data_IF_554018853008
#
_entry.id   IF_554018853008
#
_cell.length_a   1.000
_cell.length_b   1.000
_cell.length_c   1.000
_cell.angle_alpha   90.00
_cell.angle_beta   90.00
_cell.angle_gamma   90.00
#
_symmetry.space_group_name_H-M   'P 1'
#
loop_
_entity.id
_entity.type
_entity.pdbx_description
1 polymer ?
#
# COMPACT_ATOMS: atom_id res chain seq x y z
N UNK A 1 17.48 10.83 20.14
CA UNK A 1 16.86 11.42 19.54
C UNK A 1 17.32 10.96 17.85
N UNK A 2 18.50 10.79 17.72
CA UNK A 2 18.92 10.87 15.96
C UNK A 2 18.03 9.62 15.35
N UNK A 3 17.98 8.52 16.26
CA UNK A 3 17.30 7.27 15.38
C UNK A 3 15.71 7.83 14.91
N UNK A 4 14.76 8.25 16.14
CA UNK A 4 13.55 9.04 15.55
C UNK A 4 13.20 9.77 14.43
N UNK A 5 14.47 10.42 14.55
CA UNK A 5 14.46 11.34 13.32
C UNK A 5 15.09 11.39 11.81
N UNK A 6 15.64 9.79 11.81
CA UNK A 6 16.15 9.28 10.56
C UNK A 6 15.10 8.49 10.27
N UNK A 7 14.20 7.68 11.40
CA UNK A 7 12.96 6.71 10.87
C UNK A 7 12.25 7.89 10.12
N UNK A 8 12.20 8.91 10.54
CA UNK A 8 11.10 10.13 10.30
C UNK A 8 11.35 10.57 8.66
N UNK A 9 12.29 10.79 8.23
CA UNK A 9 12.63 11.08 7.42
C UNK A 9 12.69 9.73 6.58
N UNK A 10 13.09 8.98 6.58
CA UNK A 10 12.86 7.49 5.74
C UNK A 10 11.04 7.52 5.82
N UNK A 11 10.06 7.58 6.47
CA UNK A 11 9.15 7.51 6.41
C UNK A 11 8.04 8.82 5.36
N UNK A 12 8.92 9.77 5.74
CA UNK A 12 8.50 11.22 4.49
C UNK A 12 9.21 11.30 3.48
N UNK A 13 9.90 10.33 3.13
CA UNK A 13 10.62 9.87 1.66
C UNK A 13 9.62 8.80 0.93
N UNK A 14 8.79 8.11 1.63
CA UNK A 14 7.82 7.03 1.25
C UNK A 14 6.62 7.57 1.23
N UNK A 15 5.85 8.36 2.18
CA UNK A 15 5.40 9.07 2.16
C UNK A 15 4.80 10.15 0.64
N UNK A 16 5.97 10.65 0.30
CA UNK A 16 6.15 11.87 -0.18
C UNK A 16 5.93 10.95 -1.66
N UNK A 17 6.67 9.59 -2.03
CA UNK A 17 6.02 9.02 -2.92
C UNK A 17 4.63 8.67 -3.57
N UNK A 18 4.25 7.88 -2.07
CA UNK A 18 3.01 7.53 -2.21
C UNK A 18 2.33 8.63 -2.59
N UNK A 19 2.20 10.08 -2.09
CA UNK A 19 1.70 11.01 -2.66
C UNK A 19 1.54 11.16 -4.05
N UNK A 20 2.77 10.97 -4.45
CA UNK A 20 3.07 11.76 -5.90
C UNK A 20 1.91 10.67 -6.70
N UNK A 21 1.92 8.97 -6.08
CA UNK A 21 1.98 8.23 -7.38
C UNK A 21 0.05 8.84 -6.87
N UNK A 22 -0.39 8.60 -5.99
CA UNK A 22 -1.72 8.94 -5.84
C UNK A 22 -2.42 10.06 -6.26
N UNK A 23 -1.60 11.36 -6.35
CA UNK A 23 -1.82 12.33 -7.83
C UNK A 23 -1.63 11.91 -8.99
N UNK A 24 -0.64 11.62 -9.32
CA UNK A 24 -0.63 11.32 -10.88
C UNK A 24 -1.60 10.36 -11.51
N UNK A 25 -2.10 9.12 -10.31
CA UNK A 25 -3.34 8.14 -11.07
C UNK A 25 -4.35 8.40 -10.21
N UNK A 26 -4.64 9.68 -10.20
CA UNK A 26 -5.73 10.34 -9.47
C UNK A 26 -6.52 9.17 -8.21
N UNK A 27 -5.91 8.66 -7.84
CA UNK A 27 -6.89 7.86 -6.47
C UNK A 27 -7.09 8.81 -5.38
N UNK A 28 -6.88 10.28 -5.23
CA UNK A 28 -7.42 10.96 -4.38
C UNK A 28 -8.92 11.35 -4.92
N UNK A 29 -9.07 10.71 -5.88
CA UNK A 29 -10.88 11.05 -5.98
C UNK A 29 -11.60 10.25 -5.33
N UNK A 30 -11.03 8.71 -4.83
CA UNK A 30 -11.81 7.72 -4.63
C UNK A 30 -11.18 7.54 -2.95
N UNK A 31 -10.33 8.05 -2.73
CA UNK A 31 -9.61 7.37 -1.44
C UNK A 31 -8.68 8.72 -1.05
N UNK A 32 -8.64 8.70 0.24
CA UNK A 32 -7.68 9.46 0.90
C UNK A 32 -5.85 8.39 1.61
N UNK A 33 -4.97 9.26 1.74
CA UNK A 33 -3.83 8.44 1.59
C UNK A 33 -3.62 7.75 3.19
N UNK A 34 -4.88 8.18 4.48
CA UNK A 34 -5.42 7.04 5.27
C UNK A 34 -5.53 5.84 5.01
N UNK A 35 -7.04 6.09 3.87
CA UNK A 35 -8.10 4.67 3.49
C UNK A 35 -7.17 4.01 2.85
N UNK A 36 -5.68 4.15 1.70
CA UNK A 36 -5.28 3.62 1.23
C UNK A 36 -4.04 2.66 2.15
N UNK A 37 -3.30 3.31 3.05
CA UNK A 37 -2.81 2.31 4.27
C UNK A 37 -3.39 1.63 5.14
N UNK A 38 -4.59 1.85 5.56
CA UNK A 38 -5.64 0.97 6.10
C UNK A 38 -6.20 -0.54 5.28
N UNK A 39 -5.94 -0.09 3.80
CA UNK A 39 -6.68 -0.95 2.85
C UNK A 39 -5.49 -2.10 2.67
N UNK A 40 -4.30 -1.47 2.67
CA UNK A 40 -3.39 -2.42 2.16
C UNK A 40 -2.59 -3.12 3.90
N UNK A 41 -2.81 -2.47 5.13
CA UNK A 41 -2.79 -3.01 6.10
C UNK A 41 -3.58 -4.20 6.59
N UNK A 42 -4.62 -4.38 5.70
CA UNK A 42 -5.65 -5.40 5.99
C UNK A 42 -5.42 -6.11 5.39
N UNK A 43 -4.24 -6.46 4.39
CA UNK A 43 -3.82 -7.39 3.42
C UNK A 43 -3.40 -8.79 4.25
N UNK A 44 -4.24 -9.60 4.58
CA UNK A 44 -3.95 -11.27 5.19
C UNK A 44 -3.37 -12.05 4.63
N UNK A 45 -1.97 -12.40 4.33
CA UNK A 45 -1.46 -13.26 3.83
C UNK A 45 -1.38 -14.64 4.95
N UNK A 46 -2.18 -15.34 4.70
CA UNK A 46 -2.31 -16.66 5.37
C UNK A 46 -1.16 -18.01 4.58
N UNK A 47 -0.74 -18.57 5.49
CA UNK A 47 0.22 -19.38 5.39
C UNK A 47 -0.77 -20.78 5.69
N UNK A 48 -1.03 -21.60 4.69
CA UNK A 48 -1.69 -22.64 4.97
C UNK A 48 -0.93 -23.93 4.02
N UNK A 49 -0.18 -25.55 4.64
CA UNK A 49 -0.12 -26.19 4.53
C UNK A 49 1.40 -25.92 3.75
N UNK A 50 1.97 -24.73 3.90
CA UNK A 50 3.33 -24.21 2.76
C UNK A 50 2.61 -23.66 1.64
N UNK A 51 1.63 -23.52 1.14
CA UNK A 51 1.63 -22.56 0.09
C UNK A 51 0.73 -21.25 0.99
N UNK A 52 1.35 -20.38 -0.22
CA UNK A 52 0.97 -18.92 -0.17
C UNK A 52 -1.00 -18.80 -0.76
N UNK A 53 -1.69 -19.28 0.27
CA UNK A 53 -3.38 -18.89 0.61
C UNK A 53 -3.46 -17.39 0.95
N UNK A 54 -3.43 -16.54 -0.17
CA UNK A 54 -3.39 -15.35 -0.24
C UNK A 54 -5.31 -15.00 0.08
N UNK A 55 -5.99 -14.35 0.80
CA UNK A 55 -6.97 -13.65 0.19
C UNK A 55 -7.47 -13.34 -0.91
N UNK A 56 -8.31 -13.55 -1.60
CA UNK A 56 -8.77 -13.01 -2.71
C UNK A 56 -8.37 -11.60 -2.88
N UNK A 57 -8.22 -10.41 -3.30
CA UNK A 57 -7.87 -9.32 -3.33
C UNK A 57 -9.28 -8.22 -3.56
N UNK A 58 -9.57 -7.52 -2.73
CA UNK A 58 -10.90 -6.70 -3.11
C UNK A 58 -10.42 -5.54 -4.44
N UNK A 59 -11.65 -5.37 -4.74
CA UNK A 59 -11.24 -4.19 -5.90
C UNK A 59 -10.70 -3.36 -5.51
N UNK A 60 -10.52 -2.72 -4.21
CA UNK A 60 -9.90 -1.59 -4.21
C UNK A 60 -8.65 -1.79 -4.03
N UNK A 61 -8.49 -2.90 -3.79
CA UNK A 61 -6.60 -3.46 -3.30
C UNK A 61 -6.45 -3.52 -4.91
N UNK A 62 -6.95 -4.51 -6.14
CA UNK A 62 -6.39 -4.23 -6.96
C UNK A 62 -6.13 -3.29 -7.55
N UNK A 63 -7.52 -2.22 -7.82
CA UNK A 63 -7.05 -0.82 -8.09
C UNK A 63 -5.53 -0.04 -7.45
N UNK A 64 -5.35 -0.39 -6.47
CA UNK A 64 -3.91 0.27 -5.60
C UNK A 64 -3.07 -0.90 -6.60
N UNK A 65 -2.84 -1.91 -6.43
CA UNK A 65 -1.98 -2.20 -7.49
C UNK A 65 -1.76 -2.28 -8.75
N UNK A 66 -2.72 -1.73 -9.27
CA UNK A 66 -2.84 -1.51 -10.79
C UNK A 66 -2.36 -0.33 -10.69
N UNK A 67 -2.94 0.81 -10.18
CA UNK A 67 -2.26 2.35 -9.72
C UNK A 67 -1.05 2.39 -9.63
N UNK A 68 0.00 1.33 -8.67
CA UNK A 68 1.29 1.33 -8.57
C UNK A 68 2.16 0.63 -9.29
N UNK A 69 1.57 0.20 -10.29
CA UNK A 69 2.01 -0.91 -11.16
C UNK A 69 3.00 -2.50 -10.76
N UNK A 70 2.32 -2.35 -9.42
CA UNK A 70 2.89 -3.75 -8.65
C UNK A 70 2.09 -4.87 -9.09
N UNK A 71 2.78 -6.14 -9.29
CA UNK A 71 2.44 -7.43 -9.55
C UNK A 71 1.31 -7.76 -8.37
N UNK A 72 -0.08 -8.17 -8.74
CA UNK A 72 -0.63 -8.37 -7.92
C UNK A 72 0.17 -9.42 -6.56
N UNK A 73 -0.10 -9.63 -5.08
CA UNK A 73 0.53 -10.90 -4.46
C UNK A 73 -0.78 -12.04 -4.93
N UNK A 74 -0.59 -13.27 -5.61
CA UNK A 74 -1.02 -14.73 -5.81
C UNK A 74 -1.08 -15.32 -4.31
#
# INVERSE_FOLDING_TARGET
>A
MQNKVFIGFIAHIFMSHLHRMMLDQGLYKGMTMKKLLLILSKLRVQHMNGQHILFPLTKEQKAIYKAFAIKEPV
#
